data_IF_225706794918
#
_entry.id   IF_225706794918
#
_cell.length_a   1.000
_cell.length_b   1.000
_cell.length_c   1.000
_cell.angle_alpha   90.00
_cell.angle_beta   90.00
_cell.angle_gamma   90.00
#
_symmetry.space_group_name_H-M   'P 1'
#
loop_
_entity.id
_entity.type
_entity.pdbx_description
1 polymer ?
#
# COMPACT_ATOMS: atom_id res chain seq x y z
N UNK A 1 -8.53 -5.35 8.55
CA UNK A 1 -7.52 -5.20 9.27
C UNK A 1 -6.41 -6.50 8.70
N UNK A 2 -7.26 -7.85 8.93
CA UNK A 2 -5.62 -9.11 8.62
C UNK A 2 -5.43 -8.83 7.40
N UNK A 3 -5.85 -8.65 6.87
CA UNK A 3 -5.12 -8.45 5.26
C UNK A 3 -3.92 -7.48 5.00
N UNK A 4 -4.17 -6.06 5.61
CA UNK A 4 -3.35 -4.93 5.99
C UNK A 4 -2.01 -5.17 6.22
N UNK A 5 -2.27 -6.06 7.67
CA UNK A 5 -1.06 -6.72 9.16
C UNK A 5 -0.48 -7.73 8.23
N UNK A 6 -0.99 -8.75 6.84
CA UNK A 6 -0.33 -10.08 6.69
C UNK A 6 0.26 -10.04 5.34
N UNK A 7 -0.62 -8.65 4.42
CA UNK A 7 0.54 -8.75 3.37
C UNK A 7 1.55 -9.10 2.69
N UNK A 8 2.43 -8.46 3.64
CA UNK A 8 3.88 -8.31 3.53
C UNK A 8 4.64 -9.47 4.45
N UNK A 9 3.83 -10.43 5.02
CA UNK A 9 4.53 -10.93 6.18
C UNK A 9 5.99 -12.42 5.69
N UNK A 10 5.68 -12.62 4.47
CA UNK A 10 6.64 -13.10 3.56
C UNK A 10 7.63 -12.56 3.09
N UNK A 11 7.65 -11.17 3.13
CA UNK A 11 8.90 -10.58 2.49
C UNK A 11 10.34 -10.27 2.80
N UNK A 12 10.09 -10.38 3.67
CA UNK A 12 11.57 -10.07 4.73
C UNK A 12 12.55 -11.46 4.59
N UNK A 13 11.43 -12.48 4.71
CA UNK A 13 12.34 -14.13 4.97
C UNK A 13 12.54 -14.56 3.16
N UNK A 14 11.46 -14.72 2.66
CA UNK A 14 11.38 -14.87 0.75
C UNK A 14 10.89 -13.40 -0.01
N UNK A 15 12.00 -12.54 -0.31
CA UNK A 15 11.85 -11.79 -1.58
C UNK A 15 10.89 -12.19 -2.73
N UNK A 16 12.07 -13.07 -3.01
CA UNK A 16 11.90 -14.01 -4.55
C UNK A 16 10.65 -14.32 -4.63
N UNK A 17 10.07 -14.96 -3.79
CA UNK A 17 8.55 -16.04 -3.64
C UNK A 17 7.56 -15.75 -3.30
N UNK A 18 7.37 -14.07 -2.69
CA UNK A 18 6.28 -13.09 -2.46
C UNK A 18 5.74 -12.87 -3.64
N UNK A 19 4.30 -13.57 -3.25
CA UNK A 19 3.56 -13.40 -2.36
C UNK A 19 2.87 -14.47 -2.46
N UNK A 20 3.39 -15.74 -3.02
CA UNK A 20 3.35 -17.12 -3.03
C UNK A 20 3.51 -17.50 -1.39
N UNK A 21 4.73 -17.41 -0.88
CA UNK A 21 4.75 -18.24 0.72
C UNK A 21 3.39 -18.06 1.61
N UNK A 22 3.23 -16.35 1.52
CA UNK A 22 2.56 -15.90 2.60
C UNK A 22 0.80 -16.41 1.95
N UNK A 23 0.59 -17.02 1.06
CA UNK A 23 -0.15 -17.63 0.20
C UNK A 23 -0.55 -18.90 0.56
N UNK A 24 0.32 -19.96 0.62
CA UNK A 24 0.51 -21.20 0.98
C UNK A 24 0.06 -21.37 2.08
N UNK A 25 0.88 -20.82 3.36
CA UNK A 25 0.56 -20.32 5.26
C UNK A 25 -1.02 -20.14 4.92
N UNK A 26 -1.58 -19.35 4.72
CA UNK A 26 -2.78 -18.88 4.90
C UNK A 26 -3.82 -19.73 4.35
N UNK A 27 -3.57 -20.34 3.34
CA UNK A 27 -4.51 -21.13 2.76
C UNK A 27 -4.67 -22.91 3.65
N UNK A 28 -3.08 -23.22 4.16
CA UNK A 28 -3.15 -24.50 4.78
C UNK A 28 -3.51 -24.08 6.21
N UNK A 29 -3.78 -22.94 6.77
CA UNK A 29 -4.58 -22.68 7.50
C UNK A 29 -5.90 -21.75 7.63
N UNK A 30 -6.22 -22.27 6.39
CA UNK A 30 -7.86 -22.15 6.18
C UNK A 30 -8.32 -20.94 6.22
N UNK A 31 -7.45 -20.02 6.37
CA UNK A 31 -8.20 -18.36 6.45
C UNK A 31 -9.32 -17.62 5.29
N UNK A 32 -10.01 -16.84 5.48
CA UNK A 32 -11.09 -16.66 4.12
C UNK A 32 -10.08 -16.32 3.59
N UNK A 33 -10.86 -16.96 2.17
CA UNK A 33 -10.55 -16.70 0.96
C UNK A 33 -10.30 -14.94 0.81
N UNK A 34 -11.54 -14.11 1.13
CA UNK A 34 -11.33 -13.11 0.67
C UNK A 34 -10.17 -12.37 1.15
N UNK A 35 -10.08 -12.74 2.41
CA UNK A 35 -8.86 -12.15 2.87
C UNK A 35 -7.47 -12.63 2.12
N UNK A 36 -7.15 -13.86 1.68
CA UNK A 36 -6.18 -14.30 1.05
C UNK A 36 -5.87 -13.69 -0.31
N UNK A 37 -7.06 -13.57 -0.99
CA UNK A 37 -7.69 -12.54 -2.35
C UNK A 37 -7.00 -11.27 -2.72
N UNK A 38 -7.32 -10.10 -1.46
CA UNK A 38 -7.05 -9.37 -1.26
C UNK A 38 -5.18 -9.34 -0.84
N UNK A 39 -4.72 -9.86 0.05
CA UNK A 39 -3.35 -10.26 -0.13
C UNK A 39 -2.78 -10.12 -1.22
N UNK A 40 -3.22 -11.40 -2.29
CA UNK A 40 -2.54 -11.82 -3.14
C UNK A 40 -2.88 -10.42 -4.46
N UNK A 41 -3.31 -9.65 -4.33
CA UNK A 41 -4.48 -8.53 -5.59
C UNK A 41 -3.34 -7.27 -4.75
N UNK A 42 -2.45 -6.86 -3.66
CA UNK A 42 -2.08 -6.25 -3.73
C UNK A 42 -0.85 -5.33 -4.72
N UNK A 43 0.18 -6.27 -5.04
CA UNK A 43 0.53 -5.98 -6.44
C UNK A 43 0.20 -6.76 -8.10
N UNK A 44 -0.65 -6.64 -8.59
CA UNK A 44 -1.56 -7.36 -9.59
C UNK A 44 -0.36 -8.01 -10.46
N UNK A 45 0.39 -6.60 -11.16
CA UNK A 45 1.48 -6.48 -12.24
C UNK A 45 2.68 -7.98 -11.87
N UNK A 46 2.72 -8.15 -10.57
CA UNK A 46 3.89 -9.05 -10.39
C UNK A 46 3.11 -10.48 -9.63
N UNK A 47 2.23 -10.33 -9.13
CA UNK A 47 1.30 -11.74 -8.60
C UNK A 47 -0.05 -12.41 -9.38
N UNK A 48 -0.03 -11.43 -10.45
CA UNK A 48 -0.81 -11.71 -11.73
C UNK A 48 -2.89 -12.30 -10.93
N UNK A 49 -2.84 -11.55 -10.17
CA UNK A 49 -4.24 -11.77 -9.59
C UNK A 49 -4.53 -9.90 -9.63
N UNK A 50 -6.03 -9.61 -10.07
CA UNK A 50 -6.86 -8.57 -10.61
C UNK A 50 -6.81 -8.50 -9.19
N UNK A 51 -7.52 -6.78 -8.42
CA UNK A 51 -8.31 -6.14 -7.21
C UNK A 51 -9.55 -6.00 -7.92
N UNK A 52 -10.46 -6.37 -7.25
CA UNK A 52 -11.59 -6.73 -7.84
C UNK A 52 -12.93 -5.77 -7.13
N UNK A 53 -12.43 -6.74 -5.50
CA UNK A 53 -13.67 -6.32 -4.08
C UNK A 53 -13.22 -4.40 -4.08
N UNK A 54 -13.52 -4.18 -3.11
CA UNK A 54 -13.07 -2.62 -2.46
C UNK A 54 -12.60 -2.90 -1.90
N UNK A 55 -11.99 -4.08 -0.79
CA UNK A 55 -10.91 -3.98 0.18
C UNK A 55 -9.77 -4.60 -1.02
N UNK A 56 -9.28 -5.36 -1.97
CA UNK A 56 -8.52 -5.66 -2.90
C UNK A 56 -7.92 -4.13 -3.36
N UNK A 57 -8.85 -3.77 -3.98
CA UNK A 57 -8.46 -1.86 -4.57
C UNK A 57 -8.08 -0.81 -3.05
N UNK A 58 -8.36 -1.02 -2.34
CA UNK A 58 -7.65 -0.51 -0.85
C UNK A 58 -6.94 -0.72 -0.72
N UNK A 59 -6.44 -2.10 -0.69
CA UNK A 59 -4.94 -2.65 -0.04
C UNK A 59 -3.80 -2.34 -1.14
N UNK A 60 -4.05 -2.08 -2.16
CA UNK A 60 -3.32 -1.94 -3.93
C UNK A 60 -3.08 -0.41 -3.57
N UNK A 61 -4.23 0.35 -3.20
CA UNK A 61 -2.87 2.03 -2.98
C UNK A 61 -3.13 2.20 -2.11
N UNK A 62 -2.96 1.35 -0.80
CA UNK A 62 -2.62 1.75 0.52
C UNK A 62 -1.01 1.53 0.43
N UNK A 63 -0.79 0.12 -0.03
CA UNK A 63 0.47 -0.56 -0.06
C UNK A 63 1.92 0.82 -0.68
N UNK A 64 1.61 1.09 -1.53
CA UNK A 64 2.62 1.87 -1.86
C UNK A 64 2.44 3.46 -1.15
N UNK A 65 1.23 3.92 -1.35
CA UNK A 65 0.84 5.19 -0.56
C UNK A 65 1.35 5.86 0.75
N UNK A 66 1.13 4.64 1.24
CA UNK A 66 1.47 4.54 3.07
C UNK A 66 2.68 4.50 3.33
N UNK A 67 3.69 4.01 2.20
CA UNK A 67 5.39 3.79 2.54
C UNK A 67 6.21 4.94 1.65
N UNK A 68 5.03 5.87 0.89
CA UNK A 68 4.99 6.75 0.06
C UNK A 68 5.09 8.05 1.04
N UNK A 69 4.21 7.84 1.57
CA UNK A 69 3.79 9.17 2.88
C UNK A 69 4.87 9.23 4.03
N UNK A 70 4.95 7.78 4.51
CA UNK A 70 6.36 7.60 5.65
C UNK A 70 6.99 8.01 5.32
N UNK A 71 8.01 7.65 3.92
CA UNK A 71 9.61 8.17 3.51
C UNK A 71 9.40 9.82 3.31
N UNK A 72 7.97 10.58 3.24
CA UNK A 72 8.24 12.01 3.32
C UNK A 72 8.15 12.23 4.30
N UNK A 73 7.43 11.93 5.63
CA UNK A 73 7.40 11.86 6.87
C UNK A 73 9.17 11.77 7.50
N UNK A 74 9.74 10.85 7.27
CA UNK A 74 11.07 10.27 8.19
C UNK A 74 11.90 11.56 7.56
N UNK A 75 11.79 12.27 6.45
CA UNK A 75 12.84 13.42 6.05
C UNK A 75 12.76 14.81 6.72
N UNK A 76 11.23 14.88 6.98
CA UNK A 76 11.01 16.03 7.87
C UNK A 76 11.38 16.17 9.38
N UNK A 77 11.97 17.43 10.19
CA UNK A 77 12.66 17.45 11.41
C UNK A 77 10.98 16.54 12.70
N UNK A 78 9.59 17.33 12.12
CA UNK A 78 8.69 16.71 13.06
C UNK A 78 8.07 15.74 12.45
N UNK A 79 8.38 15.10 11.14
CA UNK A 79 7.88 13.26 10.86
C UNK A 79 6.92 13.63 10.26
N UNK A 80 5.57 13.86 11.04
CA UNK A 80 4.36 13.88 10.42
C UNK A 80 3.31 15.31 10.88
N UNK A 81 3.89 15.89 11.66
CA UNK A 81 3.20 17.30 12.45
C UNK A 81 3.43 17.95 11.64
N UNK A 82 2.17 18.89 11.11
CA UNK A 82 1.98 19.83 9.65
C UNK A 82 2.02 19.48 8.71
N UNK A 83 2.48 18.08 8.38
CA UNK A 83 2.48 17.90 7.02
C UNK A 83 1.06 17.61 6.31
N UNK A 84 0.95 18.40 4.93
CA UNK A 84 -0.77 18.48 4.67
C UNK A 84 -0.49 17.67 3.23
N UNK A 85 -1.60 17.36 2.65
CA UNK A 85 -2.32 16.93 1.32
C UNK A 85 -1.57 17.87 0.11
N UNK A 86 -1.25 18.62 0.12
CA UNK A 86 -0.44 19.67 -0.99
C UNK A 86 1.00 19.31 -0.59
N UNK A 87 1.74 19.47 0.39
CA UNK A 87 3.14 18.29 0.13
C UNK A 87 3.66 17.60 0.13
N UNK A 88 2.55 16.42 0.73
CA UNK A 88 2.53 15.28 -0.12
C UNK A 88 2.53 15.03 -2.07
N UNK A 89 1.51 15.73 -2.20
CA UNK A 89 0.83 15.81 -4.01
C UNK A 89 2.35 16.22 -4.72
N UNK A 90 2.31 17.75 -3.71
CA UNK A 90 4.34 17.99 -4.49
C UNK A 90 5.41 16.93 -4.46
N UNK A 91 5.53 16.66 -3.60
CA UNK A 91 6.87 14.92 -3.27
C UNK A 91 5.93 14.15 -4.38
N UNK A 92 4.80 13.70 -4.75
CA UNK A 92 4.84 12.70 -5.40
C UNK A 92 5.31 13.56 -7.18
N UNK A 93 5.10 13.88 -7.60
CA UNK A 93 5.79 14.95 -9.04
C UNK A 93 7.48 15.10 -8.54
N UNK A 94 7.99 14.24 -7.43
CA UNK A 94 9.61 14.13 -7.54
C UNK A 94 10.32 13.20 -7.53
N UNK A 95 10.56 12.86 -9.10
CA UNK A 95 10.83 11.33 -9.13
C UNK A 95 11.65 10.25 -8.68
N UNK A 96 13.06 11.49 -8.14
CA UNK A 96 14.20 10.91 -7.32
C UNK A 96 14.00 10.70 -5.71
N UNK A 97 12.79 10.98 -5.41
CA UNK A 97 12.32 10.71 -3.66
C UNK A 97 11.31 9.45 -4.03
N UNK A 98 11.63 8.80 -3.01
CA UNK A 98 11.25 7.04 -3.05
C UNK A 98 10.82 6.83 -4.21
N UNK A 99 11.99 6.59 -5.01
CA UNK A 99 12.11 6.45 -6.13
C UNK A 99 11.71 4.69 -6.71
N UNK A 100 11.95 3.56 -5.86
CA UNK A 100 11.63 2.61 -5.67
C UNK A 100 10.17 2.20 -5.57
N UNK A 101 9.10 3.26 -5.40
CA UNK A 101 7.60 3.47 -5.25
C UNK A 101 7.17 3.66 -6.41
N UNK A 102 6.25 3.20 -6.77
CA UNK A 102 5.72 2.98 -8.60
C UNK A 102 5.02 3.94 -8.91
N UNK A 103 5.28 5.28 -9.14
CA UNK A 103 4.48 6.41 -9.59
C UNK A 103 2.81 5.62 -10.40
N UNK A 104 3.35 5.14 -11.41
CA UNK A 104 2.68 4.31 -12.40
C UNK A 104 1.24 3.42 -11.65
N UNK A 105 2.47 2.22 -10.40
CA UNK A 105 1.37 1.50 -9.61
C UNK A 105 0.60 2.41 -9.10
N UNK A 106 0.55 3.38 -7.95
CA UNK A 106 -0.04 4.21 -7.28
C UNK A 106 -1.31 4.79 -8.27
N UNK A 107 -1.27 5.43 -9.71
CA UNK A 107 -1.98 6.17 -10.75
C UNK A 107 -3.07 4.78 -10.52
N UNK A 108 -2.88 3.74 -11.19
CA UNK A 108 -3.38 2.42 -11.61
C UNK A 108 -4.12 2.25 -10.16
N UNK A 109 -3.66 2.07 -9.61
CA UNK A 109 -4.53 1.59 -7.98
C UNK A 109 -5.15 2.74 -7.56
N UNK A 110 -5.25 3.85 -7.58
CA UNK A 110 -6.41 5.27 -7.55
C UNK A 110 -7.22 5.06 -8.61
N UNK A 111 -7.35 4.77 -9.88
CA UNK A 111 -7.81 4.47 -10.71
C UNK A 111 -8.88 3.63 -10.67
N UNK A 112 -8.71 2.79 -9.77
CA UNK A 112 -9.52 1.76 -10.09
C UNK A 112 -10.63 1.64 -8.35
N UNK A 113 -10.15 2.49 -7.99
CA UNK A 113 -11.03 2.69 -6.54
C UNK A 113 -11.94 3.72 -6.95
N UNK A 114 -11.94 4.63 -8.50
CA UNK A 114 -12.77 5.99 -8.51
C UNK A 114 -12.78 6.96 -6.86
N UNK A 115 -11.69 6.84 -5.61
CA UNK A 115 -11.73 8.43 -5.02
C UNK A 115 -10.46 8.71 -5.37
N UNK A 116 -10.75 10.35 -5.23
CA UNK A 116 -9.54 11.06 -5.74
C UNK A 116 -8.55 10.92 -4.88
N UNK A 117 -7.41 11.52 -5.45
CA UNK A 117 -6.20 10.63 -4.86
C UNK A 117 -5.86 11.99 -3.19
N UNK A 118 -6.52 13.36 -3.33
CA UNK A 118 -6.60 13.88 -2.50
C UNK A 118 -7.25 13.78 -1.13
N UNK A 119 -7.95 12.51 -1.23
CA UNK A 119 -9.00 11.80 0.10
C UNK A 119 -8.52 10.50 0.53
N UNK A 120 -7.48 10.16 -0.52
CA UNK A 120 -6.77 8.68 -0.01
C UNK A 120 -5.51 9.07 0.90
N UNK A 121 -4.90 9.90 0.18
CA UNK A 121 -3.14 11.27 1.14
C UNK A 121 -4.46 11.95 2.43
N UNK A 122 -5.45 12.67 2.46
CA UNK A 122 -5.95 13.03 3.57
C UNK A 122 -6.11 12.24 4.73
N UNK A 123 -7.20 10.34 4.07
CA UNK A 123 -7.45 9.56 4.90
C UNK A 123 -5.89 9.01 5.93
N UNK A 124 -4.74 9.12 5.31
CA UNK A 124 -3.22 8.11 5.60
C UNK A 124 -2.86 9.14 6.56
N UNK A 125 -3.05 10.71 6.01
CA UNK A 125 -2.37 11.56 6.95
C UNK A 125 -2.51 11.38 8.28
N UNK A 126 -4.32 11.68 8.44
CA UNK A 126 -5.30 11.32 9.55
C UNK A 126 -4.94 10.39 10.70
N UNK A 127 -4.26 8.98 9.90
CA UNK A 127 -4.55 7.69 10.33
C UNK A 127 -3.35 7.04 10.71
N UNK A 128 -2.49 7.36 10.10
CA UNK A 128 -0.65 6.46 9.84
C UNK A 128 -0.02 7.55 11.21
N UNK A 129 -0.21 8.44 11.63
CA UNK A 129 0.84 8.74 12.37
C UNK A 129 0.24 8.33 13.87
N UNK A 130 -0.71 7.52 13.83
CA UNK A 130 -1.18 6.82 15.46
C UNK A 130 -0.61 5.69 15.69
N UNK A 131 -0.11 5.08 14.13
CA UNK A 131 0.17 3.97 14.20
C UNK A 131 1.50 3.62 13.12
N UNK A 132 2.67 4.29 13.60
CA UNK A 132 3.84 4.31 12.77
C UNK A 132 4.82 4.76 13.58
#
# INVERSE_FOLDING_TARGET
WLAGVLHDADWEQWPDQHCRKIIEELERRRIDPAVIRCIASHGPKHFGVEPVSKMDQMIYVFDELSGFIHAAALIRPTRYEGMDVKSVLKKLKTPSFAAQISREEIEDARARTGIPLEEIIAFILNVQPEVA
#
